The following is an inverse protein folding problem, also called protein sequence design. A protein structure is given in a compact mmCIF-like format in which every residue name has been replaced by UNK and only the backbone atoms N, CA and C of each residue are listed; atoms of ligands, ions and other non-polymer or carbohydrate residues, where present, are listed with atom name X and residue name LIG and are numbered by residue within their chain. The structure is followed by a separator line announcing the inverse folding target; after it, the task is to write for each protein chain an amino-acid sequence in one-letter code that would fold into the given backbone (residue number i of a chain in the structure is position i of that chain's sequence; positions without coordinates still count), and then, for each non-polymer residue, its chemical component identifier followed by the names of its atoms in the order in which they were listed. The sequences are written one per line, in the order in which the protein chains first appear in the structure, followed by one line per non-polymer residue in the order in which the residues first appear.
data_IF_873351161407
#
_entry.id   IF_873351161407
#
_cell.length_a   1.000
_cell.length_b   1.000
_cell.length_c   1.000
_cell.angle_alpha   90.00
_cell.angle_beta   90.00
_cell.angle_gamma   90.00
#
_symmetry.space_group_name_H-M   'P 1'
#
loop_
_entity.id
_entity.type
_entity.pdbx_description
1 polymer ?
#
# COMPACT_ATOMS: atom_id res chain seq x y z
N UNK A 1 4.14 13.30 -20.01
CA UNK A 1 3.69 12.05 -19.49
C UNK A 1 3.72 10.98 -19.87
N UNK A 2 4.65 10.48 -19.32
CA UNK A 2 4.76 8.61 -19.82
C UNK A 2 3.94 8.55 -18.97
N UNK A 3 2.96 7.62 -19.67
CA UNK A 3 2.14 5.83 -18.71
C UNK A 3 2.12 5.14 -19.47
N UNK A 4 2.78 4.28 -18.39
CA UNK A 4 2.89 2.66 -18.57
C UNK A 4 1.52 2.23 -18.19
N UNK A 5 0.79 1.27 -18.84
CA UNK A 5 -0.01 0.59 -18.57
C UNK A 5 0.22 -0.84 -18.13
N UNK A 6 0.06 -1.71 -16.73
CA UNK A 6 0.01 -2.95 -16.18
C UNK A 6 -1.70 -3.69 -16.35
N UNK A 7 -1.06 -5.09 -16.78
CA UNK A 7 -2.12 -5.37 -16.20
C UNK A 7 -2.21 -6.07 -15.27
N UNK A 8 -3.41 -6.65 -14.57
CA UNK A 8 -3.43 -7.30 -13.80
C UNK A 8 -4.35 -8.25 -13.74
N UNK A 9 -4.29 -9.43 -13.21
CA UNK A 9 -5.30 -10.43 -13.20
C UNK A 9 -5.41 -11.13 -11.96
N UNK A 10 -6.33 -11.66 -11.47
CA UNK A 10 -6.90 -12.28 -10.54
C UNK A 10 -7.60 -13.39 -11.64
N UNK A 11 -7.72 -14.88 -10.27
CA UNK A 11 -8.19 -15.95 -11.37
C UNK A 11 -8.89 -16.94 -9.94
N UNK A 12 -9.97 -17.93 -10.22
CA UNK A 12 -10.35 -18.37 -9.32
C UNK A 12 -11.06 -19.98 -10.05
N UNK A 13 -10.62 -20.63 -9.43
CA UNK A 13 -10.92 -22.24 -9.75
C UNK A 13 -12.39 -22.31 -8.88
N UNK A 14 -12.87 -23.05 -10.06
CA UNK A 14 -14.25 -23.43 -9.48
C UNK A 14 -14.76 -24.65 -9.39
N UNK A 15 -15.20 -25.77 -9.06
CA UNK A 15 -15.86 -27.04 -9.16
C UNK A 15 -16.74 -26.77 -9.80
N UNK A 16 -16.96 -27.66 -11.18
CA UNK A 16 -18.27 -27.83 -11.46
C UNK A 16 -19.57 -28.20 -10.66
N UNK A 17 -19.51 -29.16 -10.16
CA UNK A 17 -20.32 -29.25 -9.05
C UNK A 17 -20.84 -28.28 -8.36
N UNK A 18 -19.94 -26.94 -8.05
CA UNK A 18 -20.30 -25.65 -7.27
C UNK A 18 -21.11 -24.44 -8.34
N UNK A 19 -20.49 -24.66 -9.63
CA UNK A 19 -20.52 -23.79 -10.67
C UNK A 19 -22.50 -24.49 -11.21
N UNK A 20 -22.60 -25.54 -11.06
CA UNK A 20 -23.84 -26.21 -11.15
C UNK A 20 -25.13 -25.96 -10.27
N UNK A 21 -24.61 -25.65 -9.26
CA UNK A 21 -25.54 -25.20 -8.23
C UNK A 21 -26.14 -23.81 -8.61
N UNK A 22 -26.09 -22.87 -8.93
CA UNK A 22 -26.48 -21.40 -9.83
C UNK A 22 -27.08 -20.70 -9.31
N UNK A 23 -26.68 -20.63 -7.73
CA UNK A 23 -26.97 -19.55 -6.62
C UNK A 23 -26.72 -18.37 -6.53
N UNK A 24 -27.79 -17.63 -6.66
CA UNK A 24 -26.82 -16.06 -6.99
C UNK A 24 -26.19 -15.32 -5.78
N UNK A 25 -26.25 -16.15 -4.64
CA UNK A 25 -25.59 -16.30 -3.58
C UNK A 25 -24.03 -16.43 -4.21
N UNK A 26 -23.47 -17.65 -4.55
CA UNK A 26 -22.29 -18.24 -5.12
C UNK A 26 -21.83 -17.27 -6.07
N UNK A 27 -22.33 -16.59 -6.65
CA UNK A 27 -21.29 -15.36 -7.77
C UNK A 27 -21.35 -14.15 -6.80
N UNK A 28 -22.18 -14.17 -6.36
CA UNK A 28 -21.46 -12.95 -5.16
C UNK A 28 -20.61 -13.21 -4.63
N UNK A 29 -20.44 -13.91 -4.36
CA UNK A 29 -19.19 -14.73 -2.72
C UNK A 29 -18.24 -14.80 -3.91
N UNK A 30 -18.04 -15.18 -5.06
CA UNK A 30 -17.28 -15.50 -5.75
C UNK A 30 -16.48 -13.89 -6.75
N UNK A 31 -17.36 -13.09 -6.77
CA UNK A 31 -17.15 -11.75 -7.06
C UNK A 31 -16.43 -11.03 -6.00
N UNK A 32 -16.77 -11.01 -4.84
CA UNK A 32 -16.41 -10.70 -3.67
C UNK A 32 -15.46 -10.78 -3.34
N UNK A 33 -14.56 -12.47 -3.33
CA UNK A 33 -13.45 -12.69 -3.52
C UNK A 33 -12.67 -12.39 -4.38
N UNK A 34 -12.70 -11.93 -5.46
CA UNK A 34 -12.26 -11.62 -6.82
C UNK A 34 -11.73 -10.40 -7.12
N UNK A 35 -12.57 -9.48 -6.59
CA UNK A 35 -12.81 -8.17 -6.14
C UNK A 35 -11.72 -7.81 -5.01
N UNK A 36 -11.84 -8.51 -4.05
CA UNK A 36 -10.72 -8.56 -2.73
C UNK A 36 -9.25 -8.80 -3.14
N UNK A 37 -8.71 -9.90 -4.16
CA UNK A 37 -7.62 -10.27 -4.34
C UNK A 37 -7.19 -9.49 -5.69
N UNK A 38 -7.92 -8.66 -6.74
CA UNK A 38 -7.51 -7.41 -6.43
C UNK A 38 -7.31 -6.26 -6.25
N UNK A 39 -7.93 -5.84 -5.19
CA UNK A 39 -7.35 -4.83 -4.45
C UNK A 39 -6.23 -5.31 -3.49
N UNK A 40 -5.97 -6.20 -3.08
CA UNK A 40 -4.49 -7.01 -2.66
C UNK A 40 -3.60 -6.62 -3.55
N UNK A 41 -3.99 -7.05 -4.66
CA UNK A 41 -2.74 -6.90 -6.02
C UNK A 41 -2.28 -5.54 -6.11
N UNK A 42 -3.36 -4.56 -6.47
CA UNK A 42 -3.39 -2.78 -6.39
C UNK A 42 -2.27 -2.04 -5.17
N UNK A 43 -2.93 -2.94 -3.88
CA UNK A 43 -2.05 -2.60 -2.73
C UNK A 43 -0.90 -3.08 -2.62
N UNK A 44 -0.62 -4.44 -3.08
CA UNK A 44 0.80 -4.75 -3.73
C UNK A 44 1.66 -3.70 -4.25
N UNK A 45 1.34 -3.43 -5.63
CA UNK A 45 1.88 -2.57 -6.65
C UNK A 45 2.11 -1.17 -6.08
N UNK A 46 1.13 -0.70 -5.14
CA UNK A 46 1.45 0.35 -4.37
C UNK A 46 2.84 0.63 -3.75
N UNK A 47 3.13 -0.22 -2.69
CA UNK A 47 3.48 -0.81 -1.67
C UNK A 47 5.01 -0.96 -2.40
N UNK A 48 5.31 -2.36 -3.59
CA UNK A 48 6.18 -2.99 -3.52
C UNK A 48 7.06 -2.71 -5.02
N UNK A 49 6.01 -2.40 -5.60
CA UNK A 49 5.56 -2.30 -7.22
C UNK A 49 7.57 -2.04 -7.88
N UNK A 50 7.93 -3.01 -8.92
CA UNK A 50 9.06 -2.39 -9.37
C UNK A 50 9.65 -1.69 -10.44
N UNK A 51 7.92 -1.28 -10.83
CA UNK A 51 7.85 -0.37 -11.86
C UNK A 51 8.31 -0.72 -13.08
N UNK A 52 8.70 -2.28 -13.75
CA UNK A 52 8.57 -2.92 -14.45
C UNK A 52 7.64 -3.62 -14.59
N UNK A 53 6.71 -3.73 -16.04
CA UNK A 53 5.21 -4.10 -16.56
C UNK A 53 4.26 -4.10 -14.98
N UNK A 54 4.38 -3.20 -14.14
CA UNK A 54 3.71 -2.81 -12.74
C UNK A 54 3.97 -1.54 -12.22
N UNK A 55 3.32 -1.48 -11.48
CA UNK A 55 3.03 0.37 -10.69
C UNK A 55 4.69 0.47 -10.15
N UNK A 56 5.02 1.87 -10.34
CA UNK A 56 6.27 2.45 -9.29
C UNK A 56 5.72 2.03 -7.86
N UNK A 57 6.00 1.05 -6.97
CA UNK A 57 6.06 1.40 -5.66
C UNK A 57 6.83 2.46 -4.51
N UNK A 58 6.22 2.89 -3.71
CA UNK A 58 6.26 3.69 -3.01
C UNK A 58 7.74 4.10 -2.50
N UNK A 59 8.50 2.59 -2.03
CA UNK A 59 9.85 2.51 -1.94
C UNK A 59 11.16 2.92 -3.25
N UNK A 60 10.30 2.66 -4.29
CA UNK A 60 10.95 3.11 -5.57
C UNK A 60 12.01 3.99 -5.64
N UNK A 61 12.66 4.48 -6.57
CA UNK A 61 13.10 5.83 -6.94
C UNK A 61 12.81 5.84 -8.12
N UNK A 62 12.21 7.12 -8.83
CA UNK A 62 11.41 7.30 -9.97
C UNK A 62 12.84 7.73 -11.17
N UNK A 63 13.89 8.62 -10.45
CA UNK A 63 15.27 8.39 -11.47
C UNK A 63 16.21 7.65 -11.24
N UNK A 64 16.06 6.59 -10.90
CA UNK A 64 16.88 5.45 -11.08
C UNK A 64 16.84 4.36 -11.07
N UNK A 65 17.31 3.53 -12.18
CA UNK A 65 16.60 1.80 -12.94
C UNK A 65 18.03 1.23 -12.56
N UNK A 66 17.43 -0.41 -12.56
CA UNK A 66 19.06 -1.45 -12.46
C UNK A 66 18.76 -1.66 -13.65
N UNK A 67 19.62 -2.53 -14.05
CA UNK A 67 19.95 -3.05 -15.88
C UNK A 67 18.87 -3.74 -16.20
N UNK A 68 18.34 -4.33 -15.17
CA UNK A 68 16.77 -5.42 -15.61
C UNK A 68 15.75 -4.22 -16.19
N UNK A 69 15.82 -2.71 -16.15
CA UNK A 69 14.17 -2.33 -15.93
C UNK A 69 13.98 -1.57 -15.13
N UNK A 70 14.07 -2.53 -13.80
CA UNK A 70 13.74 -2.09 -12.53
C UNK A 70 13.96 -1.39 -11.78
N UNK A 71 12.65 -0.48 -11.16
CA UNK A 71 13.71 1.02 -10.18
C UNK A 71 14.49 0.22 -8.89
N UNK A 72 15.13 1.25 -8.63
CA UNK A 72 15.96 1.14 -7.69
C UNK A 72 14.97 1.77 -6.54
N UNK A 73 15.48 0.71 -5.08
CA UNK A 73 14.91 1.08 -3.82
C UNK A 73 15.43 2.61 -3.01
N UNK A 74 14.73 3.06 -2.78
CA UNK A 74 14.91 4.41 -2.03
C UNK A 74 15.71 4.07 -1.00
N UNK A 75 16.76 4.79 -0.44
CA UNK A 75 17.53 4.71 0.61
C UNK A 75 16.66 5.63 1.76
N UNK A 76 17.23 4.84 2.97
CA UNK A 76 16.56 4.77 3.75
C UNK A 76 17.04 6.46 4.55
N UNK A 77 15.78 6.83 4.67
CA UNK A 77 15.84 8.67 4.93
C UNK A 77 16.32 8.67 6.51
N UNK A 78 15.90 7.70 7.88
CA UNK A 78 15.98 7.83 8.82
C UNK A 78 15.27 6.55 9.41
N UNK A 79 16.19 6.44 10.77
CA UNK A 79 16.04 5.09 11.44
C UNK A 79 15.10 5.59 12.89
N UNK A 80 13.78 4.95 12.65
CA UNK A 80 13.00 5.42 13.53
C UNK A 80 13.03 4.51 14.57
N UNK A 81 13.73 4.56 15.88
CA UNK A 81 13.29 4.18 17.07
C UNK A 81 12.25 4.22 17.94
N UNK A 82 11.43 5.02 17.64
CA UNK A 82 10.09 5.50 18.18
C UNK A 82 8.99 6.38 17.25
N UNK A 83 8.01 6.09 17.46
CA UNK A 83 7.13 7.15 16.77
C UNK A 83 6.57 8.29 17.60
N UNK A 84 7.19 8.14 18.67
CA UNK A 84 6.87 9.75 19.73
C UNK A 84 6.93 10.77 18.65
N UNK A 85 6.19 11.73 19.14
CA UNK A 85 5.92 12.87 17.94
C UNK A 85 7.59 13.64 17.55
N UNK A 86 8.32 13.54 18.78
CA UNK A 86 9.73 13.74 18.61
C UNK A 86 10.44 13.74 17.20
N UNK A 87 10.13 11.82 17.35
CA UNK A 87 11.13 11.41 16.57
C UNK A 87 10.43 11.54 15.31
N UNK A 88 8.82 11.35 15.10
CA UNK A 88 8.84 12.13 13.90
C UNK A 88 8.80 13.30 13.45
N UNK A 89 8.57 14.47 14.11
CA UNK A 89 9.49 15.65 13.65
C UNK A 89 10.75 15.69 12.72
N UNK A 90 11.97 14.57 13.21
CA UNK A 90 12.73 14.71 12.54
C UNK A 90 12.71 13.83 11.25
N UNK A 91 12.00 12.97 10.86
CA UNK A 91 11.44 12.44 9.82
C UNK A 91 10.28 13.19 8.75
N UNK A 92 9.63 14.26 9.49
CA UNK A 92 9.05 15.25 8.42
C UNK A 92 10.11 16.03 8.24
N UNK A 93 11.36 16.28 8.34
CA UNK A 93 12.09 17.44 7.93
C UNK A 93 12.50 17.11 6.44
N UNK A 94 12.65 15.60 6.15
CA UNK A 94 13.08 15.26 4.47
C UNK A 94 11.85 15.31 3.47
N UNK A 95 10.58 14.95 4.37
CA UNK A 95 9.60 15.76 3.42
C UNK A 95 9.57 16.99 2.90
N UNK A 96 9.67 17.57 3.70
CA UNK A 96 10.05 19.11 3.81
C UNK A 96 10.93 19.96 3.32
N UNK A 97 12.15 18.80 2.76
CA UNK A 97 13.81 19.38 1.97
C UNK A 97 14.21 20.65 2.87
N UNK A 98 14.26 20.36 3.74
CA UNK A 98 14.91 20.90 5.03
C UNK A 98 14.04 22.49 5.18
N UNK A 99 12.63 22.40 4.92
CA UNK A 99 11.81 23.90 5.31
C UNK A 99 11.86 24.36 4.05
N UNK A 100 12.07 24.08 3.04
CA UNK A 100 11.41 24.36 1.63
C UNK A 100 9.94 23.82 1.17
N UNK A 101 9.42 23.07 1.68
CA UNK A 101 8.25 22.92 1.43
C UNK A 101 7.33 22.80 2.60
N UNK A 102 5.86 23.17 2.31
CA UNK A 102 4.97 22.93 3.48
C UNK A 102 4.04 21.70 2.48
N UNK A 103 3.40 21.15 4.08
CA UNK A 103 2.54 20.77 3.90
C UNK A 103 1.07 20.56 4.47
N UNK A 104 0.23 19.76 4.14
CA UNK A 104 -0.92 20.03 5.20
C UNK A 104 -1.09 19.07 5.72
N UNK A 105 -1.26 17.53 5.22
CA UNK A 105 -1.61 16.29 5.59
C UNK A 105 -0.20 15.08 5.17
N UNK A 106 -0.07 14.48 6.05
CA UNK A 106 0.81 13.00 5.58
C UNK A 106 0.69 11.79 5.99
N UNK A 107 0.44 11.13 5.33
CA UNK A 107 0.11 9.41 5.54
C UNK A 107 1.86 8.87 6.03
N UNK A 108 1.25 8.01 7.24
CA UNK A 108 2.26 7.18 7.43
C UNK A 108 1.82 5.60 7.08
N UNK A 109 2.58 5.06 6.16
CA UNK A 109 2.32 3.78 5.68
C UNK A 109 2.93 2.64 6.56
N UNK A 110 2.05 2.02 7.12
CA UNK A 110 2.94 0.86 7.96
C UNK A 110 2.38 -0.84 8.15
N UNK A 111 3.12 -1.66 8.45
CA UNK A 111 2.27 -2.89 8.62
C UNK A 111 1.81 -2.92 9.47
N UNK A 112 0.52 -3.60 9.74
CA UNK A 112 -0.35 -3.62 10.54
C UNK A 112 0.42 -4.35 12.46
N UNK A 113 1.20 -4.91 11.89
CA UNK A 113 2.27 -5.53 13.31
C UNK A 113 2.95 -4.07 13.82
N UNK A 114 3.22 -3.23 13.02
CA UNK A 114 4.14 -2.44 13.37
C UNK A 114 3.65 -0.89 13.81
N UNK A 115 2.17 -1.30 13.21
CA UNK A 115 1.63 -0.01 14.15
C UNK A 115 1.03 -0.53 15.42
N UNK A 116 1.42 -1.75 15.92
CA UNK A 116 0.55 -2.58 17.16
C UNK A 116 2.06 -2.30 18.31
N UNK A 117 3.09 -2.89 17.29
CA UNK A 117 4.37 -2.30 18.70
C UNK A 117 5.05 -1.42 18.74
N UNK A 118 4.74 -0.33 17.89
CA UNK A 118 5.38 1.02 17.58
C UNK A 118 4.68 2.42 17.72
N UNK A 119 3.59 2.34 16.98
CA UNK A 119 2.52 3.64 16.80
C UNK A 119 1.37 3.20 18.01
N UNK A 120 0.87 2.07 18.53
CA UNK A 120 -0.26 2.43 19.23
C UNK A 120 0.13 2.26 20.42
N UNK A 121 1.79 2.24 21.04
CA UNK A 121 2.24 2.62 22.16
C UNK A 121 3.33 3.97 22.64
N UNK A 122 3.19 4.20 20.91
CA UNK A 122 3.55 5.74 21.26
C UNK A 122 1.84 6.46 21.40
N UNK A 123 1.30 6.15 20.94
CA UNK A 123 -0.12 6.89 21.15
C UNK A 123 -0.99 7.01 22.08
N UNK A 124 -1.09 5.68 23.11
CA UNK A 124 -1.79 5.54 24.02
C UNK A 124 -1.20 4.61 24.63
N UNK A 125 -1.55 4.96 26.15
CA UNK A 125 -0.87 4.11 27.44
C UNK A 125 -1.44 3.15 27.37
N UNK A 126 -1.37 2.20 28.93
CA UNK A 126 -1.59 1.15 28.91
C UNK A 126 -3.03 1.14 29.46
N UNK A 127 -3.81 2.32 29.68
CA UNK A 127 -5.50 2.06 30.29
C UNK A 127 -5.81 2.71 28.31
N UNK A 128 -4.99 2.93 27.85
CA UNK A 128 -5.74 3.09 26.14
C UNK A 128 -6.57 4.81 26.24
N UNK A 129 -5.68 5.62 27.14
CA UNK A 129 -5.98 7.05 27.24
C UNK A 129 -4.89 7.18 25.91
N UNK A 130 -5.69 8.03 25.45
CA UNK A 130 -4.45 9.04 24.34
C UNK A 130 -3.63 9.91 25.18
N UNK A 131 -2.17 9.32 24.86
CA UNK A 131 -1.38 10.84 25.44
C UNK A 131 -0.42 10.98 24.55
N UNK A 132 -0.43 10.95 23.33
CA UNK A 132 0.00 11.82 22.27
C UNK A 132 -1.00 12.01 20.86
N UNK A 133 -0.85 13.25 20.00
CA UNK A 133 -1.65 12.76 19.06
C UNK A 133 -0.47 13.77 17.99
N UNK A 134 -0.74 13.61 16.11
CA UNK A 134 0.54 13.73 15.54
C UNK A 134 -0.79 14.73 14.55
N UNK A 135 -0.30 16.45 14.93
CA UNK A 135 -0.96 16.96 13.97
C UNK A 135 -0.83 16.57 12.61
N UNK A 136 -1.54 16.75 12.30
CA UNK A 136 -1.73 16.59 10.38
C UNK A 136 -0.75 15.54 9.91
N UNK A 137 -1.16 14.19 10.42
CA UNK A 137 -0.69 12.96 10.14
C UNK A 137 -1.41 12.01 10.84
N UNK A 138 -1.59 10.80 9.27
CA UNK A 138 -2.42 9.93 9.88
C UNK A 138 -2.10 8.55 9.69
N UNK A 139 -1.84 8.06 10.28
CA UNK A 139 -1.57 6.65 10.22
C UNK A 139 -2.54 5.21 9.07
N UNK A 140 -1.73 4.41 8.38
CA UNK A 140 -2.70 3.95 7.15
C UNK A 140 -2.03 2.76 7.71
N UNK A 141 -2.43 1.45 7.66
CA UNK A 141 -1.89 0.03 7.59
C UNK A 141 -2.24 -0.48 6.39
N UNK A 142 -0.88 -1.24 6.17
CA UNK A 142 -1.40 -2.15 4.74
C UNK A 142 -0.54 -3.33 5.00
N UNK A 143 -1.21 -4.36 4.71
CA UNK A 143 -0.49 -5.86 4.83
C UNK A 143 -0.04 -6.24 4.12
N UNK A 144 0.83 -5.54 2.46
CA UNK A 144 1.37 -5.25 1.96
C UNK A 144 2.49 -4.58 2.22
N UNK A 145 2.75 -3.68 3.53
CA UNK A 145 4.02 -2.97 3.37
C UNK A 145 4.82 -3.86 4.44
N UNK A 146 6.02 -3.45 3.69
CA UNK A 146 7.10 -4.63 4.26
C UNK A 146 7.05 -4.50 5.68
N UNK A 147 7.43 -5.45 6.65
CA UNK A 147 8.03 -5.20 8.70
C UNK A 147 8.35 -4.64 8.81
N UNK A 148 8.74 -3.99 9.71
CA UNK A 148 9.83 -3.17 10.50
C UNK A 148 10.00 -1.61 8.90
N UNK A 149 9.58 -1.18 8.55
CA UNK A 149 9.24 0.18 7.12
C UNK A 149 8.34 0.34 7.09
N UNK A 150 8.48 2.07 7.63
CA UNK A 150 7.51 2.72 6.78
C UNK A 150 7.67 4.02 6.31
N UNK A 151 6.30 3.90 5.57
CA UNK A 151 7.09 4.77 4.19
C UNK A 151 6.15 6.41 5.10
N UNK A 152 6.37 7.56 4.74
CA UNK A 152 5.84 8.83 4.94
C UNK A 152 5.07 9.68 3.63
N UNK A 153 4.15 9.41 3.60
CA UNK A 153 3.45 9.95 1.79
C UNK A 153 3.20 10.86 1.88
N UNK A 154 3.13 12.04 1.08
CA UNK A 154 2.31 13.24 0.81
C UNK A 154 1.23 13.41 0.24
N UNK A 155 -0.25 13.23 0.61
CA UNK A 155 -1.47 13.05 -0.64
C UNK A 155 -0.94 13.68 -2.00
N UNK A 156 -1.65 13.47 -2.98
CA UNK A 156 -1.13 14.01 -4.32
C UNK A 156 0.06 13.98 -4.77
N UNK A 157 1.28 13.17 -4.55
CA UNK A 157 2.11 13.24 -4.63
C UNK A 157 2.31 12.04 -5.61
N UNK A 158 1.68 10.84 -5.37
CA UNK A 158 1.27 9.62 -5.83
C UNK A 158 0.09 8.98 -6.52
N UNK A 159 -0.35 8.75 -7.75
CA UNK A 159 -1.90 8.89 -8.53
C UNK A 159 -1.63 7.63 -9.12
N UNK A 160 -2.09 6.56 -8.73
CA UNK A 160 -2.29 5.52 -9.66
C UNK A 160 -3.95 5.89 -10.28
N UNK A 161 -3.92 5.21 -11.93
CA UNK A 161 -5.13 5.11 -12.27
C UNK A 161 -5.45 3.79 -12.46
N UNK A 162 -6.86 3.89 -12.12
CA UNK A 162 -7.34 2.66 -12.89
C UNK A 162 -8.09 1.90 -14.27
N UNK A 163 -8.11 1.31 -15.04
CA UNK A 163 -9.37 1.25 -16.46
C UNK A 163 -10.45 0.88 -16.23
N UNK A 164 -10.73 0.20 -14.37
CA UNK A 164 -11.97 -0.50 -13.99
C UNK A 164 -11.84 -2.37 -14.78
N UNK A 165 -12.66 -2.97 -13.65
CA UNK A 165 -12.36 -4.43 -13.15
C UNK A 165 -13.51 -5.09 -14.61
N UNK A 166 -12.66 -5.58 -15.42
CA UNK A 166 -13.62 -6.37 -16.23
C UNK A 166 -13.29 -8.15 -15.83
N UNK A 167 -14.33 -8.89 -15.51
CA UNK A 167 -14.72 -10.14 -15.36
C UNK A 167 -14.72 -11.17 -16.20
N UNK A 168 -14.22 -12.55 -16.71
CA UNK A 168 -14.71 -13.27 -18.00
C UNK A 168 -14.75 -14.35 -17.31
N UNK A 169 -15.92 -15.33 -17.59
CA UNK A 169 -16.22 -16.69 -16.94
C UNK A 169 -15.50 -17.38 -18.62
N UNK A 170 -14.54 -18.30 -17.94
CA UNK A 170 -14.34 -19.23 -18.67
C UNK A 170 -14.67 -20.41 -18.37
N UNK A 171 -15.53 -21.20 -19.23
CA UNK A 171 -15.67 -22.92 -19.28
C UNK A 171 -14.85 -23.77 -19.90
N UNK A 172 -14.08 -24.00 -18.98
CA UNK A 172 -13.10 -24.90 -19.41
C UNK A 172 -13.27 -26.55 -19.16
N UNK A 173 -14.05 -27.25 -19.80
CA UNK A 173 -14.02 -28.80 -20.40
C UNK A 173 -12.99 -28.99 -20.24
N UNK A 174 -12.37 -30.15 -18.87
CA UNK A 174 -11.38 -30.58 -18.89
C UNK A 174 -12.18 -31.92 -19.40
#
# INVERSE_FOLDING_TARGET
LNIELAELDAYLVIPKAVSDLSLPFVDKFFNAILKESLLLGIEDGYCNGTGKDEPIGIYKQISASNEDGTHKDKDVNTDLTSFKPKAMAGAKKYLGKNGKRTFDKIYVICHPNDEADYVAPAIYNDRGDLISSYKNMEVITSVKNPERKAALVLPKRYTMGFSGFKMKNYDQTL
#
